data_IF_555533016817
#
_entry.id   IF_555533016817
#
_cell.length_a   1.000
_cell.length_b   1.000
_cell.length_c   1.000
_cell.angle_alpha   90.00
_cell.angle_beta   90.00
_cell.angle_gamma   90.00
#
_symmetry.space_group_name_H-M   'P 1'
#
loop_
_entity.id
_entity.type
_entity.pdbx_description
1 polymer ?
#
# COMPACT_ATOMS: atom_id res chain seq x y z
N UNK A 1 11.20 12.62 34.00
CA UNK A 1 10.98 11.76 33.93
C UNK A 1 11.10 10.76 33.10
N UNK A 2 11.17 9.80 33.20
CA UNK A 2 11.91 8.67 32.37
C UNK A 2 10.65 7.30 31.83
N UNK A 3 10.17 7.57 31.11
CA UNK A 3 9.20 6.59 30.42
C UNK A 3 9.54 5.34 29.01
N UNK A 4 9.97 4.21 29.64
CA UNK A 4 10.13 3.00 28.66
C UNK A 4 9.09 2.60 28.50
N UNK A 5 9.18 2.53 27.06
CA UNK A 5 8.23 1.33 26.43
C UNK A 5 8.94 -0.08 25.81
N UNK A 6 8.36 -1.44 26.03
CA UNK A 6 9.00 -2.55 25.51
C UNK A 6 7.86 -3.12 24.49
N UNK A 7 7.90 -3.09 23.44
CA UNK A 7 7.15 -4.23 22.46
C UNK A 7 7.80 -5.17 21.31
N UNK A 8 6.97 -6.31 21.57
CA UNK A 8 7.57 -7.14 20.43
C UNK A 8 6.59 -7.13 19.00
N UNK A 9 7.10 -6.96 18.14
CA UNK A 9 6.15 -6.98 16.59
C UNK A 9 6.79 -8.27 15.91
N UNK A 10 5.61 -9.57 16.06
CA UNK A 10 6.28 -10.16 15.05
C UNK A 10 4.96 -10.23 13.55
N UNK A 11 5.78 -10.16 12.35
CA UNK A 11 4.99 -10.49 11.55
C UNK A 11 5.50 -11.55 10.28
N UNK A 12 4.60 -11.79 10.07
CA UNK A 12 4.22 -13.03 8.45
C UNK A 12 3.55 -12.54 7.69
N UNK A 13 4.34 -12.72 6.39
CA UNK A 13 3.54 -12.25 5.26
C UNK A 13 3.85 -13.12 4.42
N UNK A 14 2.81 -13.43 3.64
CA UNK A 14 3.08 -14.78 2.54
C UNK A 14 2.99 -14.31 0.91
N UNK A 15 3.15 -12.76 0.88
CA UNK A 15 3.44 -12.29 -0.12
C UNK A 15 4.82 -12.96 -0.92
N UNK A 16 4.87 -13.20 -2.55
CA UNK A 16 5.43 -14.16 -3.28
C UNK A 16 6.68 -12.79 -3.77
N UNK A 17 6.49 -11.84 -3.88
CA UNK A 17 6.95 -11.14 -4.12
C UNK A 17 8.56 -10.53 -2.91
N UNK A 18 7.80 -10.79 -1.81
CA UNK A 18 8.65 -10.84 -0.96
C UNK A 18 10.22 -12.71 -0.91
N UNK A 19 11.41 -12.06 -1.18
CA UNK A 19 12.09 -13.74 -0.91
C UNK A 19 11.36 -14.24 0.63
N UNK A 20 11.93 -15.93 0.86
CA UNK A 20 10.99 -16.61 1.93
C UNK A 20 11.58 -15.86 3.29
N UNK A 21 13.11 -15.57 3.27
CA UNK A 21 13.77 -14.50 4.55
C UNK A 21 13.08 -13.53 5.13
N UNK A 22 12.75 -12.65 4.21
CA UNK A 22 11.74 -11.76 4.62
C UNK A 22 10.35 -11.83 4.20
N UNK A 23 9.68 -12.58 4.38
CA UNK A 23 8.11 -13.11 4.74
C UNK A 23 7.86 -12.97 6.73
N UNK A 24 9.05 -13.26 7.30
CA UNK A 24 8.98 -13.07 8.66
C UNK A 24 10.08 -12.00 8.97
N UNK A 25 9.48 -11.39 10.02
CA UNK A 25 10.26 -10.36 10.55
C UNK A 25 9.81 -10.30 11.97
N UNK A 26 10.73 -10.45 13.10
CA UNK A 26 10.64 -10.05 14.19
C UNK A 26 11.47 -8.88 14.48
N UNK A 27 10.70 -7.83 15.03
CA UNK A 27 11.30 -6.63 15.71
C UNK A 27 11.18 -6.33 17.05
N UNK A 28 11.53 -5.77 18.12
CA UNK A 28 11.46 -5.66 19.23
C UNK A 28 11.92 -3.95 18.87
N UNK A 29 10.51 -3.59 19.46
CA UNK A 29 9.84 -2.19 19.57
C UNK A 29 10.40 -1.52 21.12
N UNK A 30 11.45 -0.43 21.17
CA UNK A 30 11.52 -0.08 21.90
C UNK A 30 11.97 1.57 22.06
N UNK A 31 10.60 2.12 22.54
CA UNK A 31 10.35 3.63 22.77
C UNK A 31 10.92 3.95 24.17
N UNK A 32 11.93 4.75 24.27
CA UNK A 32 12.52 5.58 25.22
C UNK A 32 12.21 6.98 25.46
N UNK A 33 11.53 7.40 25.83
CA UNK A 33 11.08 8.94 26.45
C UNK A 33 11.66 9.51 27.60
N UNK A 34 12.85 10.10 27.52
CA UNK A 34 13.82 10.61 28.65
C UNK A 34 13.17 12.25 28.74
N UNK A 35 12.61 13.34 29.62
CA UNK A 35 12.49 14.09 30.26
C UNK A 35 13.34 14.29 31.09
N UNK A 36 14.43 14.82 31.13
CA UNK A 36 15.14 15.49 32.30
C UNK A 36 15.61 16.95 32.52
N UNK A 37 15.31 17.56 33.29
CA UNK A 37 15.85 19.05 33.78
C UNK A 37 16.76 19.12 35.03
N UNK A 38 18.14 19.70 35.01
CA UNK A 38 18.88 19.82 35.83
C UNK A 38 19.48 21.29 35.71
N UNK A 39 19.66 21.22 37.13
CA UNK A 39 20.06 22.90 37.43
C UNK A 39 20.99 22.62 38.69
N UNK A 40 21.99 22.86 39.00
CA UNK A 40 22.99 22.40 40.00
C UNK A 40 23.54 23.89 39.90
N UNK A 41 23.98 24.47 41.54
CA UNK A 41 25.17 25.67 41.52
C UNK A 41 26.18 25.15 42.32
N UNK A 42 27.35 25.53 42.10
CA UNK A 42 28.42 24.88 43.12
C UNK A 42 29.02 25.70 43.64
N UNK A 43 29.25 26.02 44.66
CA UNK A 43 29.71 27.08 45.12
C UNK A 43 28.88 28.23 44.81
N UNK A 44 29.02 29.69 44.76
CA UNK A 44 28.66 30.76 44.17
C UNK A 44 28.96 31.84 43.17
N UNK A 45 29.89 30.90 42.30
CA UNK A 45 30.53 30.79 40.79
C UNK A 45 30.10 29.78 40.02
N UNK A 46 29.66 28.78 39.68
CA UNK A 46 29.35 27.31 38.75
C UNK A 46 28.30 27.39 38.86
N UNK A 47 27.33 27.51 37.68
CA UNK A 47 26.23 26.74 37.51
C UNK A 47 26.33 26.24 35.96
N UNK A 48 25.62 25.18 36.38
CA UNK A 48 25.22 24.05 35.29
C UNK A 48 24.21 24.20 35.34
N UNK A 49 23.71 23.97 34.06
CA UNK A 49 21.97 24.01 33.74
C UNK A 49 22.20 23.12 32.23
N UNK A 50 21.44 21.82 32.39
CA UNK A 50 21.27 20.73 31.43
C UNK A 50 19.97 20.53 30.88
N UNK A 51 19.17 20.65 29.94
CA UNK A 51 18.06 20.03 29.75
C UNK A 51 18.04 19.01 28.49
N UNK A 52 17.57 18.41 28.73
CA UNK A 52 17.48 16.73 27.91
C UNK A 52 16.28 15.70 27.26
N UNK A 53 15.55 16.28 26.36
CA UNK A 53 14.32 15.87 26.14
C UNK A 53 14.67 14.67 24.76
N UNK A 54 14.41 13.40 24.40
CA UNK A 54 14.59 12.62 23.62
C UNK A 54 13.22 12.73 22.84
N UNK A 55 11.96 13.71 22.70
CA UNK A 55 11.26 13.91 22.18
C UNK A 55 11.31 15.34 21.42
N UNK A 56 12.44 16.15 21.56
CA UNK A 56 12.46 17.44 21.24
C UNK A 56 12.24 17.38 19.32
N UNK A 57 11.64 18.05 18.87
CA UNK A 57 12.15 18.29 17.88
C UNK A 57 13.18 19.25 17.10
N UNK A 58 14.11 19.95 17.76
CA UNK A 58 14.71 20.07 17.74
C UNK A 58 16.40 20.34 18.61
N UNK A 59 17.12 20.17 18.35
CA UNK A 59 18.69 20.15 18.66
C UNK A 59 19.43 20.76 19.61
N UNK A 60 18.04 22.68 19.74
CA UNK A 60 18.71 23.21 20.60
C UNK A 60 18.02 23.15 21.71
N UNK A 61 17.06 22.63 21.83
CA UNK A 61 15.88 22.64 23.02
C UNK A 61 16.99 21.24 24.09
N UNK A 62 18.10 20.52 23.62
CA UNK A 62 18.95 19.85 24.42
C UNK A 62 19.81 21.19 24.77
N UNK A 63 19.83 21.54 26.15
CA UNK A 63 20.81 22.59 26.30
C UNK A 63 21.36 22.00 27.55
N UNK A 64 22.92 21.76 27.43
CA UNK A 64 23.84 21.95 28.25
C UNK A 64 24.75 23.47 28.28
N UNK A 65 24.63 23.84 29.48
CA UNK A 65 25.63 24.88 29.52
C UNK A 65 25.95 25.03 30.80
N UNK A 66 27.72 25.47 31.14
CA UNK A 66 27.92 25.64 32.03
C UNK A 66 28.39 27.27 31.89
N UNK A 67 28.09 27.78 33.17
CA UNK A 67 28.39 29.47 33.69
C UNK A 67 29.32 29.23 34.77
N UNK A 68 30.71 30.17 34.67
CA UNK A 68 31.08 30.29 35.88
C UNK A 68 31.12 32.31 35.40
N UNK A 69 30.76 32.29 36.48
CA UNK A 69 30.73 33.69 37.25
C UNK A 69 31.42 34.53 37.77
N UNK A 70 32.49 35.61 38.08
CA UNK A 70 33.05 35.94 39.11
C UNK A 70 32.28 36.44 40.26
N UNK A 71 32.49 36.21 41.56
CA UNK A 71 31.81 36.93 42.89
C UNK A 71 31.36 37.94 42.82
N UNK A 72 30.05 38.89 42.89
CA UNK A 72 29.26 39.57 42.91
C UNK A 72 29.11 40.42 44.31
N UNK A 73 30.12 41.04 44.80
CA UNK A 73 29.80 42.20 46.16
C UNK A 73 28.49 42.54 45.82
N UNK A 74 27.14 42.52 46.74
CA UNK A 74 26.58 42.96 47.23
C UNK A 74 26.43 44.85 46.52
N UNK A 75 25.72 45.63 45.71
CA UNK A 75 26.16 46.50 45.38
C UNK A 75 27.14 46.87 44.12
N UNK A 76 27.65 46.53 44.02
CA UNK A 76 28.83 46.12 42.88
C UNK A 76 28.81 45.38 41.42
N UNK A 77 28.12 45.88 40.75
CA UNK A 77 27.79 45.32 39.19
C UNK A 77 29.10 43.96 38.90
N UNK A 78 30.27 44.60 39.24
CA UNK A 78 31.28 43.54 38.65
C UNK A 78 32.41 43.88 39.51
N UNK A 79 33.45 42.91 39.83
CA UNK A 79 34.79 43.34 40.47
C UNK A 79 35.68 44.25 39.63
N UNK A 80 35.95 45.01 39.81
CA UNK A 80 36.62 46.20 39.28
C UNK A 80 38.27 45.33 39.17
N UNK A 81 38.54 44.47 39.65
CA UNK A 81 39.92 43.92 39.24
C UNK A 81 40.12 42.66 38.93
N UNK A 82 38.96 41.77 38.41
CA UNK A 82 39.49 40.84 37.77
C UNK A 82 38.82 40.69 36.65
N UNK A 83 39.84 39.90 35.67
CA UNK A 83 40.00 40.40 34.40
C UNK A 83 39.14 39.08 33.86
N UNK A 84 38.80 38.38 34.35
CA UNK A 84 37.64 37.49 33.97
C UNK A 84 36.27 37.61 34.22
N UNK A 85 35.91 38.04 33.33
CA UNK A 85 34.36 38.52 33.70
C UNK A 85 33.26 37.57 33.51
N UNK A 86 33.25 36.50 32.34
CA UNK A 86 32.57 35.24 32.58
C UNK A 86 33.23 34.55 31.44
N UNK A 87 32.89 33.07 32.03
CA UNK A 87 32.83 31.79 31.19
C UNK A 87 31.68 31.06 30.89
N UNK A 88 31.22 30.82 29.71
CA UNK A 88 30.23 29.96 29.37
C UNK A 88 30.60 28.81 28.57
N UNK A 89 30.62 27.67 28.63
CA UNK A 89 30.86 26.68 27.97
C UNK A 89 29.89 25.73 27.29
N UNK A 90 29.56 25.19 26.54
CA UNK A 90 28.29 24.24 26.10
C UNK A 90 27.44 24.80 24.85
N UNK A 91 25.89 25.25 25.19
CA UNK A 91 25.00 25.71 24.10
C UNK A 91 25.32 27.23 24.68
N UNK A 92 26.34 28.40 23.80
CA UNK A 92 26.23 29.46 23.83
C UNK A 92 25.49 30.47 22.63
N UNK A 93 24.79 31.72 23.75
CA UNK A 93 24.87 32.55 22.69
C UNK A 93 25.25 33.78 22.18
N UNK A 94 25.54 33.79 21.14
CA UNK A 94 26.52 35.13 20.71
C UNK A 94 25.71 36.02 19.38
N UNK A 95 24.89 37.07 20.42
CA UNK A 95 23.82 38.35 19.63
C UNK A 95 24.87 38.92 18.51
N UNK A 96 24.47 38.89 17.16
CA UNK A 96 25.17 39.28 16.34
C UNK A 96 24.44 40.83 16.26
N UNK A 97 24.90 42.38 16.93
CA UNK A 97 24.53 43.27 16.18
C UNK A 97 25.30 43.81 15.16
N UNK A 98 24.27 43.88 13.71
CA UNK A 98 25.27 44.42 12.53
C UNK A 98 23.77 45.57 11.93
N UNK A 99 24.21 46.18 11.35
CA UNK A 99 23.22 47.30 10.73
C UNK A 99 22.65 46.68 9.33
N UNK A 100 22.89 45.06 9.29
CA UNK A 100 22.22 44.27 8.66
C UNK A 100 21.40 43.16 8.80
N UNK A 101 22.56 42.39 10.09
CA UNK A 101 21.40 41.27 10.62
C UNK A 101 21.49 41.27 11.64
N UNK A 102 20.04 41.51 12.29
CA UNK A 102 19.76 41.07 13.97
C UNK A 102 19.19 39.62 14.17
N UNK A 103 19.90 39.05 15.05
CA UNK A 103 20.06 37.87 15.45
C UNK A 103 20.43 37.29 16.59
N UNK A 104 20.53 36.37 17.21
CA UNK A 104 21.56 35.44 17.86
C UNK A 104 21.25 33.92 17.66
N UNK A 105 22.58 33.65 17.31
CA UNK A 105 23.02 32.24 16.61
C UNK A 105 23.69 31.55 17.79
N UNK A 106 22.63 30.19 18.15
CA UNK A 106 23.12 28.84 19.05
C UNK A 106 24.25 28.22 18.63
N UNK A 107 25.53 28.53 19.51
CA UNK A 107 26.38 27.99 18.95
C UNK A 107 26.80 26.95 20.19
N UNK A 108 27.21 25.60 19.90
CA UNK A 108 28.35 24.69 20.43
C UNK A 108 29.93 25.32 21.08
N UNK A 109 29.84 25.28 22.38
CA UNK A 109 31.41 25.97 22.39
C UNK A 109 31.83 26.24 23.71
N UNK A 110 33.12 27.58 23.04
CA UNK A 110 32.98 28.18 24.92
C UNK A 110 33.32 29.38 24.21
N UNK A 111 32.50 30.18 25.46
CA UNK A 111 32.48 32.18 25.32
C UNK A 111 33.48 32.43 26.29
N UNK A 112 33.98 33.09 26.58
CA UNK A 112 35.11 33.96 27.24
C UNK A 112 34.80 35.31 27.28
N UNK A 113 34.12 36.17 28.39
CA UNK A 113 34.52 37.62 28.45
C UNK A 113 35.65 38.20 29.38
N UNK A 114 36.34 38.64 28.99
CA UNK A 114 37.31 39.57 29.76
C UNK A 114 37.26 40.81 29.57
N UNK A 115 37.89 41.34 30.65
CA UNK A 115 38.05 43.20 30.72
C UNK A 115 39.71 43.40 31.15
N UNK A 116 39.94 44.21 30.56
CA UNK A 116 41.53 45.17 30.41
C UNK A 116 41.06 46.13 30.83
N UNK A 117 40.50 46.92 31.88
CA UNK A 117 40.96 48.59 32.12
C UNK A 117 39.06 48.99 31.39
N UNK A 118 39.34 49.77 31.05
CA UNK A 118 37.99 49.89 30.07
C UNK A 118 37.76 49.23 28.59
N UNK A 119 38.40 48.20 28.41
CA UNK A 119 38.47 47.20 27.26
C UNK A 119 38.04 46.16 27.56
N UNK A 120 36.69 45.67 26.98
CA UNK A 120 35.75 44.24 26.92
C UNK A 120 36.16 43.58 26.00
N UNK A 121 36.82 42.25 25.89
CA UNK A 121 37.03 41.50 25.17
C UNK A 121 36.15 40.32 25.24
N UNK A 122 35.01 40.03 24.06
CA UNK A 122 34.44 38.43 24.26
C UNK A 122 35.36 37.85 23.19
N UNK A 123 35.92 36.62 23.64
CA UNK A 123 36.57 35.54 22.58
C UNK A 123 35.40 34.15 22.47
N UNK A 124 34.95 33.94 21.30
CA UNK A 124 34.38 32.57 21.19
C UNK A 124 34.95 31.78 20.10
N UNK A 125 34.74 30.16 20.52
CA UNK A 125 35.50 29.24 20.12
C UNK A 125 34.24 28.07 20.02
N UNK A 126 33.77 28.23 18.55
CA UNK A 126 32.21 27.49 18.48
C UNK A 126 33.25 26.20 17.57
N UNK A 127 32.28 24.94 17.33
CA UNK A 127 32.45 23.71 16.40
C UNK A 127 31.51 23.35 15.62
N UNK A 128 31.29 24.00 14.62
CA UNK A 128 30.11 23.43 13.59
C UNK A 128 30.26 22.64 12.60
N UNK A 129 29.36 21.75 12.75
CA UNK A 129 29.62 20.51 11.61
C UNK A 129 28.47 20.71 10.54
N UNK A 130 29.60 20.95 9.69
CA UNK A 130 27.67 21.30 8.24
C UNK A 130 28.31 19.83 7.20
N UNK A 131 26.86 19.35 6.83
CA UNK A 131 27.13 18.09 5.85
C UNK A 131 26.70 19.01 4.46
N UNK A 132 27.01 18.92 3.42
CA UNK A 132 27.20 19.37 2.17
C UNK A 132 27.17 18.22 1.27
N UNK A 133 25.82 18.35 0.91
CA UNK A 133 25.31 16.94 -0.27
C UNK A 133 25.20 17.93 -1.16
N UNK A 134 26.27 17.58 -2.25
CA UNK A 134 26.35 18.11 -3.76
C UNK A 134 25.22 17.49 -4.65
N UNK A 135 24.34 18.17 -5.27
CA UNK A 135 23.56 16.98 -6.23
C UNK A 135 23.91 18.12 -7.49
N UNK A 136 24.64 17.22 -8.07
CA UNK A 136 25.23 17.32 -10.07
C UNK A 136 23.80 17.13 -10.85
N UNK A 137 23.01 17.96 -10.87
CA UNK A 137 22.22 17.46 -12.38
C UNK A 137 22.96 17.77 -13.66
N UNK A 138 23.31 16.85 -14.13
CA UNK A 138 24.13 16.84 -15.64
C UNK A 138 22.62 16.53 -16.41
N UNK A 139 22.55 17.65 -16.80
CA UNK A 139 21.27 17.29 -18.31
C UNK A 139 21.56 16.78 -19.83
N UNK A 140 21.56 15.58 -19.46
CA UNK A 140 21.80 14.30 -20.94
C UNK A 140 20.79 13.39 -21.07
N UNK A 141 20.02 13.14 -21.79
CA UNK A 141 18.97 11.99 -21.44
C UNK A 141 19.79 10.92 -21.65
N UNK A 142 19.76 10.51 -20.02
CA UNK A 142 20.48 9.38 -19.85
C UNK A 142 19.62 7.63 -20.05
N UNK A 143 20.16 7.03 -20.24
CA UNK A 143 19.68 6.29 -20.86
C UNK A 143 19.69 4.90 -19.78
N UNK A 144 18.21 5.00 -18.95
CA UNK A 144 18.16 4.05 -17.94
C UNK A 144 17.73 2.51 -18.13
N UNK A 145 19.02 1.91 -18.09
CA UNK A 145 18.65 0.17 -17.58
C UNK A 145 17.56 -0.29 -16.35
N UNK A 146 16.26 -0.65 -16.85
CA UNK A 146 16.01 -1.28 -15.64
C UNK A 146 15.50 -3.14 -15.81
N UNK A 147 15.59 -3.69 -15.13
CA UNK A 147 14.96 -5.02 -14.82
C UNK A 147 13.88 -4.84 -13.93
N UNK A 148 12.84 -5.88 -15.00
CA UNK A 148 11.91 -6.69 -14.12
C UNK A 148 12.04 -8.07 -14.00
N UNK A 149 11.48 -8.43 -12.95
CA UNK A 149 11.37 -10.01 -12.90
C UNK A 149 9.80 -10.55 -12.87
N UNK A 150 9.91 -11.45 -13.16
CA UNK A 150 8.03 -11.86 -13.32
C UNK A 150 7.04 -11.43 -11.94
N UNK A 151 8.27 -11.53 -10.45
CA UNK A 151 7.21 -11.21 -9.46
C UNK A 151 7.46 -9.74 -9.18
N UNK A 152 7.96 -8.79 -9.47
CA UNK A 152 7.34 -7.36 -9.69
C UNK A 152 6.62 -6.70 -10.44
N UNK A 153 5.32 -7.73 -10.34
CA UNK A 153 4.24 -6.82 -10.64
C UNK A 153 3.47 -5.79 -9.76
N UNK A 154 2.83 -5.03 -10.55
CA UNK A 154 2.44 -3.68 -9.48
C UNK A 154 0.79 -4.14 -8.77
N UNK A 155 1.63 -5.04 -8.06
CA UNK A 155 0.76 -5.32 -6.54
C UNK A 155 -0.47 -4.71 -5.91
N UNK A 156 -1.10 -4.85 -5.49
CA UNK A 156 -2.46 -4.14 -4.37
C UNK A 156 -2.97 -3.33 -5.02
N UNK A 157 -2.79 -3.29 -6.11
CA UNK A 157 -3.76 -1.75 -7.10
C UNK A 157 -4.00 -2.09 -8.31
N UNK A 158 -4.44 -3.36 -9.21
CA UNK A 158 -5.26 -3.77 -10.18
C UNK A 158 -5.93 -5.33 -10.09
N UNK A 159 -7.62 -5.09 -9.98
CA UNK A 159 -8.27 -6.25 -9.40
C UNK A 159 -9.00 -6.40 -10.47
N UNK A 160 -9.76 -7.91 -10.56
CA UNK A 160 -10.60 -8.10 -11.63
C UNK A 160 -12.20 -7.90 -10.71
N UNK A 161 -13.06 -8.03 -11.23
CA UNK A 161 -14.41 -7.75 -10.52
C UNK A 161 -14.70 -8.61 -10.11
N UNK A 162 -14.50 -10.03 -10.53
CA UNK A 162 -14.77 -11.61 -10.35
C UNK A 162 -14.21 -12.78 -11.14
N UNK A 163 -14.13 -13.91 -10.63
CA UNK A 163 -13.58 -14.73 -11.17
C UNK A 163 -13.53 -15.21 -12.81
N UNK A 164 -14.85 -14.82 -13.50
CA UNK A 164 -15.42 -14.66 -14.53
C UNK A 164 -14.62 -13.82 -15.58
N UNK A 165 -13.85 -12.72 -15.12
CA UNK A 165 -13.78 -11.81 -15.91
C UNK A 165 -12.03 -12.18 -16.13
N UNK A 166 -11.31 -12.74 -14.86
CA UNK A 166 -9.81 -13.37 -14.67
C UNK A 166 -9.94 -14.48 -15.92
N UNK A 167 -11.10 -15.25 -15.84
CA UNK A 167 -10.96 -16.81 -16.59
C UNK A 167 -11.17 -16.40 -18.33
N UNK A 168 -11.92 -14.93 -18.57
CA UNK A 168 -11.83 -14.93 -19.61
C UNK A 168 -11.31 -13.66 -20.28
N UNK A 169 -10.42 -13.42 -19.14
CA UNK A 169 -9.18 -11.94 -19.83
C UNK A 169 -8.72 -12.42 -21.05
N UNK A 170 -7.74 -13.36 -21.32
CA UNK A 170 -7.10 -13.98 -21.84
C UNK A 170 -7.78 -14.13 -23.27
N UNK A 171 -8.89 -14.73 -23.27
CA UNK A 171 -9.83 -15.55 -24.77
C UNK A 171 -10.59 -14.11 -25.68
N UNK A 172 -10.84 -13.02 -24.51
CA UNK A 172 -11.19 -11.62 -25.04
C UNK A 172 -10.03 -10.81 -25.36
N UNK A 173 -8.89 -11.40 -25.35
CA UNK A 173 -7.83 -10.63 -25.89
C UNK A 173 -7.22 -11.25 -27.03
N UNK A 174 -7.81 -12.19 -27.33
CA UNK A 174 -6.80 -13.19 -28.32
C UNK A 174 -7.00 -12.10 -29.57
N UNK A 175 -7.79 -11.31 -30.14
CA UNK A 175 -7.68 -10.47 -31.42
C UNK A 175 -7.31 -9.44 -31.39
N UNK A 176 -6.56 -8.90 -30.03
CA UNK A 176 -5.85 -7.61 -29.46
C UNK A 176 -5.90 -6.70 -31.09
N UNK A 177 -5.69 -5.80 -31.27
CA UNK A 177 -6.48 -4.34 -30.31
C UNK A 177 -8.16 -4.39 -30.10
N UNK A 178 -8.92 -5.35 -31.12
CA UNK A 178 -9.65 -5.91 -30.88
C UNK A 178 -10.28 -6.86 -29.33
N UNK A 179 -10.87 -6.20 -28.36
CA UNK A 179 -11.68 -7.13 -27.18
C UNK A 179 -13.04 -7.54 -27.81
N UNK A 180 -13.06 -9.33 -27.64
CA UNK A 180 -14.14 -9.85 -27.71
C UNK A 180 -14.63 -10.06 -26.43
N UNK A 181 -15.34 -8.97 -25.61
CA UNK A 181 -16.10 -9.78 -24.68
C UNK A 181 -17.93 -9.44 -24.70
N UNK A 182 -18.35 -10.05 -24.68
CA UNK A 182 -20.02 -10.23 -24.21
C UNK A 182 -20.19 -9.56 -23.58
N UNK A 183 -19.79 -8.92 -22.02
CA UNK A 183 -20.13 -8.44 -21.45
C UNK A 183 -19.50 -6.77 -21.47
N UNK A 184 -20.05 -5.71 -21.06
CA UNK A 184 -19.82 -4.24 -20.73
C UNK A 184 -20.35 -3.71 -19.28
N UNK A 185 -19.28 -3.48 -18.59
CA UNK A 185 -19.45 -2.61 -17.16
C UNK A 185 -20.34 -1.38 -17.84
N UNK A 186 -21.74 -0.94 -16.90
CA UNK A 186 -22.14 0.17 -16.96
C UNK A 186 -22.21 1.00 -15.49
N UNK A 187 -21.99 -0.04 -14.49
CA UNK A 187 -22.07 0.86 -13.47
C UNK A 187 -21.14 0.23 -12.54
N UNK A 188 -20.30 1.32 -11.35
CA UNK A 188 -19.84 0.58 -10.88
C UNK A 188 -19.74 1.76 -9.40
N UNK A 189 -19.50 0.87 -8.37
CA UNK A 189 -19.45 1.42 -7.06
C UNK A 189 -18.22 1.09 -6.21
N UNK A 190 -16.71 1.34 -5.25
CA UNK A 190 -16.03 0.82 -5.04
C UNK A 190 -15.55 1.17 -3.28
N UNK A 191 -15.59 0.71 -2.75
CA UNK A 191 -16.04 0.51 -1.34
C UNK A 191 -14.21 0.67 -0.71
N UNK A 192 -13.81 1.36 0.19
CA UNK A 192 -12.60 0.97 0.59
C UNK A 192 -12.57 1.17 2.69
N UNK A 193 -11.36 1.06 2.78
CA UNK A 193 -11.42 1.31 4.30
C UNK A 193 -11.50 2.72 4.39
N UNK A 194 -11.66 3.25 5.13
CA UNK A 194 -11.84 4.54 5.89
C UNK A 194 -10.64 4.78 7.07
N UNK A 195 -9.62 4.80 6.04
CA UNK A 195 -8.30 5.39 7.21
C UNK A 195 -8.61 6.70 7.70
N UNK A 196 -9.09 7.99 7.01
CA UNK A 196 -9.08 9.21 7.10
C UNK A 196 -9.99 9.86 7.91
N UNK A 197 -11.07 9.12 8.12
CA UNK A 197 -12.44 10.30 9.07
C UNK A 197 -12.86 10.85 8.09
N UNK A 198 -12.63 10.42 6.79
CA UNK A 198 -13.56 11.26 6.23
C UNK A 198 -15.25 11.03 6.35
N UNK A 199 -15.86 11.77 6.78
CA UNK A 199 -17.41 11.84 7.09
C UNK A 199 -18.09 12.44 5.46
N UNK A 200 -17.44 12.63 4.23
CA UNK A 200 -18.32 12.21 2.40
C UNK A 200 -18.18 11.07 2.41
N UNK A 201 -19.56 10.46 1.48
CA UNK A 201 -19.60 9.23 1.21
C UNK A 201 -19.39 7.93 1.84
N UNK A 202 -19.69 8.12 3.33
CA UNK A 202 -19.39 6.83 3.71
C UNK A 202 -20.71 5.80 3.65
N UNK A 203 -20.94 4.46 3.93
CA UNK A 203 -21.90 3.65 4.39
C UNK A 203 -21.41 2.10 5.25
N UNK A 204 -22.05 1.50 5.78
CA UNK A 204 -21.49 0.09 6.52
C UNK A 204 -21.94 -0.85 5.59
N UNK A 205 -20.81 -1.41 5.15
CA UNK A 205 -20.86 -2.70 4.35
C UNK A 205 -20.50 -4.01 4.50
N UNK A 206 -21.46 -4.74 4.40
CA UNK A 206 -20.49 -6.53 4.31
C UNK A 206 -20.13 -6.80 3.05
N UNK A 207 -19.14 -6.82 2.82
CA UNK A 207 -18.22 -7.36 1.72
C UNK A 207 -18.35 -8.73 1.54
N UNK A 208 -18.78 -9.45 0.62
CA UNK A 208 -19.05 -11.08 0.43
C UNK A 208 -17.85 -11.69 -0.78
N UNK A 209 -16.58 -12.81 -0.17
CA UNK A 209 -16.07 -13.08 -1.07
C UNK A 209 -16.86 -13.97 -2.40
N UNK A 210 -17.76 -14.67 -1.98
CA UNK A 210 -18.27 -15.54 -3.09
C UNK A 210 -19.59 -14.83 -3.26
N UNK A 211 -20.31 -13.98 -3.14
CA UNK A 211 -21.42 -13.21 -3.34
C UNK A 211 -21.07 -12.98 -5.66
N UNK A 212 -22.08 -13.33 -6.41
CA UNK A 212 -21.93 -13.30 -7.58
C UNK A 212 -21.06 -14.41 -8.13
N UNK A 213 -20.02 -15.26 -7.82
CA UNK A 213 -19.79 -16.13 -8.35
C UNK A 213 -20.21 -17.65 -8.43
N UNK A 214 -20.47 -17.48 -9.82
CA UNK A 214 -21.79 -18.92 -10.28
C UNK A 214 -20.39 -20.33 -10.29
N UNK A 215 -19.31 -20.49 -9.88
CA UNK A 215 -18.63 -21.78 -9.72
C UNK A 215 -18.25 -22.50 -8.56
N UNK A 216 -18.50 -23.40 -8.05
CA UNK A 216 -18.06 -23.68 -6.21
C UNK A 216 -16.78 -23.86 -6.12
N UNK A 217 -15.56 -24.26 -7.35
CA UNK A 217 -14.33 -24.24 -7.45
C UNK A 217 -13.63 -22.92 -6.88
N UNK A 218 -14.39 -21.48 -7.21
CA UNK A 218 -14.22 -20.43 -7.22
C UNK A 218 -14.03 -19.73 -5.55
N UNK A 219 -15.17 -20.65 -4.85
CA UNK A 219 -16.05 -19.93 -3.59
C UNK A 219 -14.62 -20.06 -2.31
N UNK A 220 -14.38 -19.04 -1.89
CA UNK A 220 -13.78 -18.65 -0.79
C UNK A 220 -14.24 -19.84 0.24
N UNK A 221 -15.69 -19.77 0.69
CA UNK A 221 -15.97 -20.78 1.80
C UNK A 221 -15.84 -22.21 2.07
N UNK A 222 -15.53 -23.05 2.25
CA UNK A 222 -15.34 -24.23 2.26
C UNK A 222 -16.11 -25.19 3.10
N UNK A 223 -17.40 -24.06 3.54
CA UNK A 223 -18.06 -25.13 4.47
C UNK A 223 -19.18 -26.08 3.53
N UNK A 224 -19.23 -25.98 2.32
CA UNK A 224 -19.67 -26.92 1.49
C UNK A 224 -21.37 -26.29 1.86
N UNK A 225 -21.59 -24.93 2.61
CA UNK A 225 -23.33 -24.24 2.69
C UNK A 225 -23.12 -23.32 1.62
N UNK A 226 -22.42 -22.89 0.87
CA UNK A 226 -22.60 -22.84 -0.56
C UNK A 226 -22.77 -23.13 -1.18
N UNK A 227 -23.58 -22.71 -2.47
CA UNK A 227 -23.99 -23.77 -3.03
C UNK A 227 -24.33 -23.06 -4.59
N UNK A 228 -23.75 -23.67 -5.82
CA UNK A 228 -24.74 -22.76 -7.15
C UNK A 228 -25.77 -22.93 -7.52
N UNK A 229 -26.29 -22.06 -8.39
CA UNK A 229 -27.64 -22.02 -8.81
C UNK A 229 -27.57 -22.52 -9.85
N UNK A 230 -28.45 -23.42 -9.63
CA UNK A 230 -28.98 -24.34 -10.77
C UNK A 230 -29.27 -23.61 -12.09
N UNK A 231 -29.43 -22.28 -11.99
CA UNK A 231 -30.86 -21.20 -12.82
C UNK A 231 -29.77 -19.65 -13.35
N UNK A 232 -28.25 -20.06 -12.99
CA UNK A 232 -27.37 -19.15 -12.96
C UNK A 232 -27.68 -18.85 -14.83
N UNK A 233 -27.31 -17.26 -14.81
CA UNK A 233 -27.40 -17.40 -16.28
C UNK A 233 -26.58 -16.95 -16.82
N UNK A 234 -26.28 -18.11 -18.48
CA UNK A 234 -24.96 -17.87 -18.87
C UNK A 234 -25.13 -17.25 -20.58
N UNK A 235 -23.53 -17.11 -20.68
CA UNK A 235 -23.73 -16.83 -22.66
C UNK A 235 -22.62 -18.22 -23.29
N UNK A 236 -22.85 -18.68 -24.02
CA UNK A 236 -21.94 -19.76 -25.30
C UNK A 236 -21.66 -20.31 -23.64
N UNK A 237 -22.64 -21.27 -22.44
CA UNK A 237 -22.25 -22.12 -21.51
C UNK A 237 -21.24 -21.72 -20.70
N UNK A 238 -21.11 -20.06 -20.51
CA UNK A 238 -20.29 -19.78 -19.45
C UNK A 238 -21.22 -18.90 -18.55
N UNK A 239 -21.38 -19.66 -17.04
CA UNK A 239 -22.34 -18.63 -16.22
C UNK A 239 -21.92 -17.53 -15.91
N UNK A 240 -22.50 -16.56 -15.67
CA UNK A 240 -22.34 -14.92 -15.55
C UNK A 240 -22.50 -14.81 -14.05
N UNK A 241 -22.13 -13.73 -13.74
CA UNK A 241 -21.46 -12.97 -12.10
C UNK A 241 -23.06 -12.59 -12.01
N UNK A 242 -24.01 -12.87 -11.29
CA UNK A 242 -25.08 -12.28 -10.86
C UNK A 242 -25.35 -12.36 -9.16
N UNK A 243 -25.62 -11.52 -8.57
CA UNK A 243 -26.54 -11.76 -7.26
C UNK A 243 -26.88 -13.11 -6.79
N UNK A 244 -27.50 -13.50 -8.22
CA UNK A 244 -28.56 -14.88 -8.05
C UNK A 244 -27.73 -16.39 -8.79
N UNK A 245 -26.26 -16.18 -8.81
CA UNK A 245 -25.64 -16.84 -8.66
C UNK A 245 -25.38 -18.37 -7.96
N UNK A 246 -25.22 -18.06 -6.29
CA UNK A 246 -25.79 -18.61 -5.52
C UNK A 246 -26.50 -18.40 -4.71
N UNK A 247 -26.56 -19.85 -3.48
CA UNK A 247 -27.15 -19.35 -2.76
C UNK A 247 -27.47 -18.15 -1.50
N UNK A 248 -26.37 -17.26 -1.56
CA UNK A 248 -25.76 -16.31 -0.52
C UNK A 248 -27.03 -15.12 -1.31
N UNK A 249 -27.67 -15.41 -2.48
CA UNK A 249 -28.46 -14.53 -2.80
C UNK A 249 -29.70 -13.86 -1.57
N UNK A 250 -29.75 -15.45 -0.81
CA UNK A 250 -30.75 -14.89 0.03
C UNK A 250 -30.73 -14.23 1.57
N UNK A 251 -29.39 -14.00 1.22
CA UNK A 251 -28.86 -13.09 2.35
C UNK A 251 -29.32 -11.42 2.19
N UNK A 252 -28.98 -11.25 0.75
CA UNK A 252 -29.99 -10.02 0.47
C UNK A 252 -31.44 -9.67 0.83
N UNK A 253 -31.95 -10.27 1.37
CA UNK A 253 -33.62 -10.22 1.63
C UNK A 253 -33.30 -10.48 3.01
N UNK A 254 -32.87 -11.02 3.52
CA UNK A 254 -32.60 -11.44 5.28
C UNK A 254 -32.42 -9.62 6.02
N UNK A 255 -32.94 -9.56 6.96
CA UNK A 255 -32.64 -8.01 7.84
C UNK A 255 -31.58 -8.27 8.54
N UNK A 256 -30.86 -9.76 8.89
CA UNK A 256 -29.97 -9.80 9.94
C UNK A 256 -28.52 -9.61 8.96
N UNK A 257 -28.64 -9.52 7.90
CA UNK A 257 -27.58 -8.60 7.12
C UNK A 257 -27.82 -7.19 7.20
N UNK A 258 -28.76 -6.95 7.58
CA UNK A 258 -28.80 -5.43 7.46
C UNK A 258 -27.93 -4.46 8.86
N UNK A 259 -27.99 -5.43 9.88
CA UNK A 259 -27.20 -4.87 11.24
C UNK A 259 -25.68 -5.16 11.38
N UNK A 260 -25.05 -4.33 11.50
CA UNK A 260 -23.68 -4.93 11.74
C UNK A 260 -23.43 -5.44 13.10
N UNK A 261 -24.31 -5.37 14.23
CA UNK A 261 -24.58 -6.04 15.14
C UNK A 261 -24.79 -7.82 15.16
N UNK A 262 -25.61 -8.08 13.90
CA UNK A 262 -26.48 -9.17 14.14
C UNK A 262 -25.62 -9.86 12.54
N UNK A 263 -24.88 -9.94 11.61
CA UNK A 263 -24.21 -10.18 10.36
C UNK A 263 -23.43 -10.77 10.66
N UNK A 264 -22.57 -11.00 11.59
CA UNK A 264 -21.45 -11.82 11.71
C UNK A 264 -22.10 -13.22 12.17
N UNK A 265 -23.04 -12.82 13.29
CA UNK A 265 -23.51 -14.26 13.93
C UNK A 265 -24.22 -14.85 12.74
N UNK A 266 -25.10 -14.45 11.75
CA UNK A 266 -25.76 -14.70 10.40
C UNK A 266 -24.98 -15.57 9.82
N UNK A 267 -23.45 -15.20 8.81
CA UNK A 267 -23.01 -15.51 8.18
C UNK A 267 -21.84 -16.59 8.42
N UNK A 268 -21.98 -16.76 9.66
CA UNK A 268 -20.99 -17.42 10.30
C UNK A 268 -22.02 -18.77 10.93
N UNK A 269 -23.19 -18.85 11.26
CA UNK A 269 -24.29 -19.60 11.55
C UNK A 269 -25.21 -20.36 10.50
N UNK A 270 -25.43 -19.48 9.45
CA UNK A 270 -25.80 -20.09 7.91
C UNK A 270 -25.02 -20.75 7.31
N UNK A 271 -24.03 -20.07 6.90
CA UNK A 271 -23.25 -20.29 5.72
C UNK A 271 -21.34 -20.98 6.60
N UNK A 272 -21.62 -21.08 7.92
CA UNK A 272 -20.04 -21.87 8.25
C UNK A 272 -19.08 -20.52 7.44
N UNK A 273 -19.31 -19.18 7.56
CA UNK A 273 -18.01 -18.22 6.94
C UNK A 273 -17.33 -17.72 8.25
N UNK A 274 -16.40 -17.52 7.91
CA UNK A 274 -15.52 -16.84 8.49
C UNK A 274 -14.93 -15.23 8.32
N UNK A 275 -14.95 -14.88 9.34
CA UNK A 275 -14.89 -12.95 8.97
C UNK A 275 -13.34 -12.83 8.46
N UNK A 276 -12.55 -12.19 7.91
CA UNK A 276 -11.43 -11.85 7.51
C UNK A 276 -11.05 -12.63 5.87
N UNK A 277 -11.71 -13.59 5.80
CA UNK A 277 -11.35 -14.82 4.74
C UNK A 277 -12.64 -14.97 3.98
N UNK A 278 -13.70 -15.08 4.11
CA UNK A 278 -15.14 -15.04 3.80
C UNK A 278 -15.59 -13.51 3.44
N UNK A 279 -15.97 -13.17 4.24
CA UNK A 279 -16.59 -11.79 4.07
C UNK A 279 -15.54 -10.41 5.13
N UNK A 280 -15.74 -8.97 5.40
CA UNK A 280 -15.49 -8.10 5.92
C UNK A 280 -16.69 -7.44 6.07
N UNK A 281 -16.07 -7.00 7.39
CA UNK A 281 -17.01 -5.97 7.97
C UNK A 281 -16.28 -4.44 8.11
N UNK A 282 -17.19 -3.53 7.27
CA UNK A 282 -16.61 -2.30 7.91
C UNK A 282 -18.11 -1.24 8.14
N UNK A 283 -18.08 -0.76 9.40
CA UNK A 283 -18.78 0.18 9.52
C UNK A 283 -18.89 1.85 8.93
N UNK A 284 -17.96 2.04 8.78
CA UNK A 284 -17.79 3.37 7.99
C UNK A 284 -17.26 3.33 6.64
N UNK A 285 -17.16 2.31 5.71
CA UNK A 285 -16.18 2.10 4.09
C UNK A 285 -16.70 3.46 3.00
N UNK A 286 -15.45 3.66 2.73
CA UNK A 286 -15.33 5.16 2.47
C UNK A 286 -15.89 4.73 0.71
N UNK A 287 -16.48 5.48 0.03
CA UNK A 287 -16.73 5.16 -1.74
C UNK A 287 -15.41 5.81 -2.51
N UNK A 288 -14.78 5.07 -3.22
CA UNK A 288 -14.07 5.88 -4.21
C UNK A 288 -14.93 6.51 -5.09
N UNK A 289 -13.87 7.89 -5.23
CA UNK A 289 -14.73 8.83 -6.14
C UNK A 289 -14.28 8.84 -7.66
N UNK A 290 -15.03 8.75 -8.82
CA UNK A 290 -14.04 8.62 -10.47
C UNK A 290 -12.70 8.80 -10.78
N UNK A 291 -12.26 9.83 -10.20
CA UNK A 291 -10.91 10.04 -10.34
C UNK A 291 -9.64 9.31 -9.34
N UNK A 292 -9.82 8.27 -8.66
CA UNK A 292 -9.26 7.57 -7.65
C UNK A 292 -8.96 6.07 -8.65
N UNK A 293 -9.54 5.85 -9.48
CA UNK A 293 -9.49 4.63 -10.46
C UNK A 293 -9.74 4.60 -11.35
N UNK A 294 -9.11 3.69 -12.52
CA UNK A 294 -9.64 3.21 -13.75
C UNK A 294 -10.39 2.45 -14.08
N UNK A 295 -11.48 2.23 -14.74
CA UNK A 295 -12.25 0.92 -15.30
C UNK A 295 -11.87 0.97 -16.22
N UNK A 296 -11.74 -0.65 -16.94
CA UNK A 296 -11.59 -1.02 -17.89
C UNK A 296 -13.50 -1.73 -17.82
N UNK A 297 -14.30 -1.19 -18.98
CA UNK A 297 -15.97 -1.79 -18.67
C UNK A 297 -15.36 -3.50 -19.41
N UNK A 298 -15.30 -3.21 -20.45
CA UNK A 298 -15.08 -4.55 -21.04
C UNK A 298 -14.25 -6.01 -20.84
N UNK A 299 -13.26 -5.65 -20.23
CA UNK A 299 -12.59 -6.55 -19.71
C UNK A 299 -12.72 -6.81 -17.87
N UNK A 300 -13.53 -6.56 -17.36
CA UNK A 300 -13.95 -5.83 -16.13
C UNK A 300 -12.98 -6.17 -14.87
N UNK A 301 -12.22 -4.91 -15.03
CA UNK A 301 -11.53 -5.00 -13.70
C UNK A 301 -10.79 -3.11 -13.68
N UNK A 302 -10.56 -3.20 -12.73
CA UNK A 302 -10.07 -2.05 -11.87
C UNK A 302 -8.83 -1.75 -11.71
N UNK A 303 -8.24 -0.35 -12.24
CA UNK A 303 -6.79 0.28 -11.47
C UNK A 303 -6.51 1.43 -10.50
N UNK A 304 -6.49 1.20 -9.46
CA UNK A 304 -6.33 1.84 -8.08
C UNK A 304 -5.78 3.34 -8.44
N UNK A 305 -5.77 4.24 -8.33
CA UNK A 305 -4.76 5.44 -8.39
C UNK A 305 -3.51 5.30 -7.37
N UNK A 306 -3.73 4.53 -6.14
CA UNK A 306 -2.68 4.50 -4.90
C UNK A 306 -2.61 2.91 -4.91
N UNK A 307 -1.55 2.41 -4.59
CA UNK A 307 -1.36 1.34 -4.20
C UNK A 307 -2.04 0.59 -2.78
N UNK A 308 -2.89 -0.79 -2.62
CA UNK A 308 -3.70 -0.53 -1.05
C UNK A 308 -2.87 -0.78 0.30
N UNK A 309 -3.05 -0.58 1.05
CA UNK A 309 -2.20 -0.60 2.17
C UNK A 309 -2.25 -2.12 2.60
N UNK A 310 -1.53 -2.45 3.91
CA UNK A 310 -1.92 -3.99 4.51
C UNK A 310 -3.47 -3.43 5.66
N UNK A 311 -4.16 -4.51 5.45
CA UNK A 311 -4.82 -4.44 6.17
C UNK A 311 -6.30 -3.48 5.41
N UNK A 312 -6.25 -3.00 4.29
CA UNK A 312 -7.11 -2.31 3.77
C UNK A 312 -8.13 -3.16 2.75
N UNK A 313 -9.55 -3.48 3.06
CA UNK A 313 -10.62 -3.80 2.38
C UNK A 313 -11.00 -3.09 1.23
N UNK A 314 -11.12 -3.62 0.27
CA UNK A 314 -11.66 -3.32 -1.08
C UNK A 314 -13.04 -4.22 -1.44
N UNK A 315 -13.97 -3.38 -1.68
CA UNK A 315 -15.40 -4.28 -2.05
C UNK A 315 -16.06 -3.45 -3.44
N UNK A 316 -16.72 -3.74 -3.59
CA UNK A 316 -17.25 -3.34 -5.33
C UNK A 316 -18.52 -3.92 -5.38
N UNK A 317 -19.24 -3.15 -5.93
CA UNK A 317 -20.57 -3.08 -6.46
C UNK A 317 -20.44 -2.98 -8.32
N UNK A 318 -21.29 -3.85 -9.01
CA UNK A 318 -20.92 -3.40 -10.46
C UNK A 318 -22.36 -4.31 -10.90
N UNK A 319 -22.63 -2.95 -12.18
CA UNK A 319 -23.91 -3.46 -13.07
C UNK A 319 -23.10 -3.72 -14.86
N UNK A 320 -23.33 -4.70 -15.24
CA UNK A 320 -22.94 -4.96 -16.68
C UNK A 320 -24.47 -5.36 -17.47
N UNK A 321 -23.50 -4.89 -18.91
CA UNK A 321 -24.88 -5.43 -19.96
C UNK A 321 -24.00 -6.78 -20.64
N UNK A 322 -25.20 -7.57 -21.08
CA UNK A 322 -24.41 -8.74 -22.05
C UNK A 322 -25.34 -8.78 -23.01
N UNK A 323 -24.78 -9.70 -24.84
CA UNK A 323 -25.61 -9.75 -25.55
C UNK A 323 -25.66 -11.13 -25.21
N UNK A 324 -26.84 -11.89 -25.58
CA UNK A 324 -26.94 -13.14 -26.00
C UNK A 324 -26.71 -14.42 -24.43
N UNK A 325 -27.46 -13.45 -23.23
CA UNK A 325 -27.75 -14.51 -22.12
C UNK A 325 -29.06 -15.65 -22.43
N UNK A 326 -28.65 -16.40 -22.02
CA UNK A 326 -29.57 -17.74 -21.92
C UNK A 326 -30.98 -17.84 -21.43
N UNK A 327 -31.11 -17.03 -20.78
CA UNK A 327 -32.77 -16.27 -20.03
C UNK A 327 -33.00 -14.68 -20.69
N UNK A 328 -32.26 -14.55 -21.98
CA UNK A 328 -32.64 -13.02 -22.44
C UNK A 328 -32.84 -11.96 -21.88
N UNK A 329 -32.37 -11.92 -20.90
CA UNK A 329 -31.67 -10.93 -19.92
C UNK A 329 -30.39 -10.14 -20.37
N UNK A 330 -30.82 -8.74 -20.30
CA UNK A 330 -29.66 -7.70 -21.10
C UNK A 330 -28.34 -7.36 -19.90
N UNK A 331 -29.21 -7.20 -18.50
CA UNK A 331 -28.52 -6.50 -17.39
C UNK A 331 -28.62 -7.30 -16.61
N UNK A 332 -27.50 -7.09 -15.77
CA UNK A 332 -27.13 -7.61 -14.59
C UNK A 332 -26.39 -7.31 -13.44
N UNK A 333 -26.52 -7.51 -12.02
CA UNK A 333 -26.14 -7.05 -11.11
C UNK A 333 -24.91 -7.97 -9.94
N UNK A 334 -24.09 -7.09 -9.91
CA UNK A 334 -23.47 -7.75 -8.67
C UNK A 334 -22.87 -6.85 -7.11
N UNK A 335 -23.66 -7.34 -5.82
CA UNK A 335 -23.53 -6.39 -5.21
C UNK A 335 -24.99 -5.57 -4.64
N UNK A 336 -24.77 -4.56 -3.94
CA UNK A 336 -26.09 -3.49 -3.88
C UNK A 336 -25.09 -2.46 -3.90
N UNK A 337 -26.11 -1.18 -4.52
CA UNK A 337 -25.34 0.24 -4.55
C UNK A 337 -26.14 0.75 -3.62
N UNK A 338 -25.87 2.19 -3.20
CA UNK A 338 -25.80 2.86 -2.56
C UNK A 338 -27.69 3.76 -2.56
N UNK A 339 -27.64 3.51 -3.75
CA UNK A 339 -28.97 4.32 -4.03
C UNK A 339 -30.34 3.08 -4.57
N UNK A 340 -30.00 2.14 -4.07
CA UNK A 340 -30.91 0.87 -4.23
C UNK A 340 -32.26 0.71 -3.33
N UNK A 341 -32.52 2.08 -2.53
CA UNK A 341 -33.06 1.90 -1.46
C UNK A 341 -32.71 1.46 -0.26
N UNK A 342 -31.75 1.06 0.00
CA UNK A 342 -31.22 0.53 1.76
C UNK A 342 -30.30 2.47 1.73
N UNK A 343 -31.06 2.48 3.31
CA UNK A 343 -30.50 4.11 3.60
C UNK A 343 -29.89 3.44 5.19
N UNK A 344 -28.91 4.49 5.43
CA UNK A 344 -28.02 4.40 6.61
C UNK A 344 -28.97 4.17 7.60
N UNK A 345 -28.97 3.39 8.28
CA UNK A 345 -27.52 2.52 9.31
C UNK A 345 -27.49 1.19 8.33
N UNK A 346 -28.43 1.12 7.75
CA UNK A 346 -28.55 -0.06 7.51
C UNK A 346 -27.13 -0.97 6.43
N UNK A 347 -26.60 -1.98 6.19
CA UNK A 347 -25.15 -2.25 5.44
C UNK A 347 -25.83 -2.99 4.13
N UNK A 348 -24.59 -2.42 3.37
CA UNK A 348 -24.76 -2.76 1.92
C UNK A 348 -23.93 -4.13 1.78
N UNK A 349 -24.56 -4.59 1.20
CA UNK A 349 -24.48 -6.25 0.63
C UNK A 349 -23.34 -6.12 -0.79
N UNK A 350 -22.14 -5.87 -0.62
CA UNK A 350 -21.37 -5.99 -1.96
C UNK A 350 -20.12 -7.24 -1.89
N UNK A 351 -19.64 -7.24 -3.18
CA UNK A 351 -18.54 -8.01 -3.57
C UNK A 351 -17.09 -7.95 -3.04
N UNK A 352 -16.51 -8.39 -2.30
CA UNK A 352 -15.29 -8.69 -1.61
C UNK A 352 -14.32 -8.99 -3.22
N UNK A 353 -13.04 -8.33 -3.08
CA UNK A 353 -11.81 -7.87 -3.70
C UNK A 353 -10.68 -8.77 -3.15
N UNK A 354 -10.42 -7.78 -1.94
CA UNK A 354 -9.36 -7.62 -1.02
C UNK A 354 -9.55 -7.76 0.32
N UNK A 355 -9.66 -8.67 1.00
CA UNK A 355 -9.67 -8.60 2.48
C UNK A 355 -8.76 -7.86 3.31
N UNK A 356 -9.02 -7.58 4.54
CA UNK A 356 -7.88 -7.35 5.58
C UNK A 356 -6.89 -8.58 5.97
N UNK A 357 -7.22 -9.50 5.41
CA UNK A 357 -6.22 -10.73 5.98
C UNK A 357 -6.20 -10.83 4.31
N UNK A 358 -4.27 -11.10 3.97
CA UNK A 358 -3.58 -11.46 2.80
C UNK A 358 -3.32 -13.11 2.61
N UNK A 359 -4.26 -13.40 2.16
CA UNK A 359 -4.07 -15.26 2.00
C UNK A 359 -4.11 -15.58 0.91
N UNK A 360 -2.88 -16.01 0.29
CA UNK A 360 -2.27 -16.15 -0.96
C UNK A 360 -2.68 -17.90 -1.43
N UNK A 361 -2.71 -18.92 -0.59
CA UNK A 361 -3.04 -20.28 -0.83
C UNK A 361 -4.20 -20.85 0.64
N UNK A 362 -4.55 -21.76 0.10
CA UNK A 362 -5.19 -22.53 0.79
C UNK A 362 -5.22 -24.52 0.56
N UNK A 363 -5.19 -25.16 1.47
CA UNK A 363 -5.69 -26.68 1.16
C UNK A 363 -6.84 -27.29 0.46
N UNK A 364 -7.37 -27.64 -0.20
CA UNK A 364 -8.48 -27.71 -0.91
C UNK A 364 -8.38 -29.67 -0.95
N UNK A 365 -9.17 -30.69 -0.22
CA UNK A 365 -8.53 -32.33 -0.97
C UNK A 365 -7.09 -33.16 -0.57
N UNK A 366 -6.51 -31.86 0.36
CA UNK A 366 -5.01 -32.16 0.48
C UNK A 366 -3.98 -31.22 -0.77
N UNK A 367 -4.35 -30.34 -1.65
CA UNK A 367 -3.91 -30.38 -2.54
C UNK A 367 -3.57 -28.52 -2.32
N UNK A 368 -2.47 -27.91 -2.41
CA UNK A 368 -2.53 -26.67 -2.21
C UNK A 368 -2.49 -25.89 -3.49
N UNK A 369 -4.03 -24.97 -3.27
CA UNK A 369 -4.19 -24.40 -4.54
C UNK A 369 -4.19 -22.41 -4.12
N UNK A 370 -4.20 -21.48 -4.85
CA UNK A 370 -4.22 -20.11 -5.13
C UNK A 370 -5.93 -19.72 -4.06
N UNK A 371 -5.36 -18.59 -3.25
CA UNK A 371 -6.51 -18.84 -2.65
C UNK A 371 -7.69 -17.60 -3.41
N UNK A 372 -8.97 -17.90 -3.74
CA UNK A 372 -9.97 -17.29 -4.35
C UNK A 372 -9.89 -15.81 -4.94
N UNK A 373 -9.56 -15.12 -3.45
CA UNK A 373 -9.49 -13.85 -3.18
C UNK A 373 -7.96 -12.72 -3.92
N UNK A 374 -6.77 -13.89 -3.69
CA UNK A 374 -5.46 -13.53 -4.49
C UNK A 374 -5.64 -13.90 -5.81
N UNK A 375 -6.70 -14.34 -5.98
CA UNK A 375 -6.48 -14.09 -7.56
C UNK A 375 -7.32 -13.30 -8.33
N UNK A 376 -8.20 -12.71 -7.63
CA UNK A 376 -8.95 -11.30 -8.15
C UNK A 376 -7.79 -10.38 -8.37
N UNK A 377 -6.63 -10.37 -8.05
CA UNK A 377 -5.73 -9.22 -7.90
C UNK A 377 -4.53 -9.81 -9.51
N UNK A 378 -4.85 -8.67 -10.27
CA UNK A 378 -3.81 -8.45 -11.53
C UNK A 378 -2.51 -9.04 -11.01
N UNK A 379 -1.80 -9.78 -11.65
CA UNK A 379 -0.80 -10.04 -11.56
C UNK A 379 0.53 -10.25 -12.75
N UNK A 380 -0.12 -9.56 -13.54
CA UNK A 380 0.38 -9.37 -15.28
C UNK A 380 0.70 -7.95 -15.56
N UNK A 381 0.45 -6.96 -14.54
CA UNK A 381 0.85 -5.66 -14.94
C UNK A 381 2.20 -5.08 -13.93
N UNK A 382 2.98 -4.60 -14.93
CA UNK A 382 4.25 -4.43 -14.52
C UNK A 382 4.35 -2.92 -14.88
N UNK A 383 4.73 -1.84 -13.46
CA UNK A 383 5.27 -0.40 -14.08
C UNK A 383 6.44 -0.73 -14.34
N UNK A 384 6.64 0.51 -15.33
CA UNK A 384 8.13 0.63 -16.11
C UNK A 384 8.83 1.82 -15.09
N UNK A 385 8.47 2.36 -14.04
CA UNK A 385 8.83 3.37 -13.55
C UNK A 385 9.68 4.62 -14.40
N UNK A 386 8.98 4.97 -15.58
CA UNK A 386 9.51 6.24 -16.11
C UNK A 386 8.50 6.63 -16.90
N UNK A 387 8.59 8.11 -16.78
CA UNK A 387 7.63 8.57 -17.09
C UNK A 387 8.14 10.73 -17.27
N UNK A 388 8.09 10.78 -18.20
CA UNK A 388 6.95 10.61 -19.81
C UNK A 388 7.71 9.39 -20.36
N UNK A 389 7.32 8.87 -20.97
CA UNK A 389 7.51 8.01 -22.30
C UNK A 389 6.81 8.63 -23.63
N UNK A 390 7.83 9.14 -24.46
CA UNK A 390 7.90 9.40 -25.79
C UNK A 390 7.35 8.05 -26.45
N UNK A 391 6.46 7.73 -27.29
CA UNK A 391 6.32 6.86 -28.85
C UNK A 391 7.71 6.88 -29.72
N UNK A 392 8.44 7.99 -29.87
CA UNK A 392 9.52 8.53 -30.36
C UNK A 392 10.80 7.98 -30.05
N UNK A 393 11.41 6.82 -30.35
CA UNK A 393 12.57 6.65 -29.63
C UNK A 393 12.36 5.25 -28.89
N UNK A 394 11.19 5.12 -28.16
CA UNK A 394 10.87 3.89 -27.17
C UNK A 394 11.29 2.29 -27.80
N UNK A 395 12.20 1.66 -27.51
CA UNK A 395 12.86 0.55 -27.54
C UNK A 395 12.38 -0.36 -26.48
N UNK A 396 11.41 -1.13 -26.41
CA UNK A 396 11.45 -1.86 -25.73
C UNK A 396 11.48 -3.76 -26.05
N UNK A 397 12.44 -4.45 -25.26
CA UNK A 397 13.07 -5.71 -25.24
C UNK A 397 13.13 -6.26 -23.92
N UNK A 398 11.93 -7.86 -25.03
CA UNK A 398 11.95 -9.00 -24.10
C UNK A 398 13.39 -10.16 -24.02
N UNK A 399 13.83 -10.19 -23.24
CA UNK A 399 14.89 -11.06 -22.94
C UNK A 399 14.73 -12.57 -22.36
N UNK A 400 14.48 -13.67 -23.18
CA UNK A 400 14.94 -14.83 -22.13
C UNK A 400 15.84 -14.89 -21.45
N UNK A 401 16.48 -15.40 -20.25
CA UNK A 401 18.19 -15.78 -20.06
C UNK A 401 17.77 -17.10 -19.78
N UNK A 402 18.60 -18.35 -20.08
CA UNK A 402 18.74 -19.70 -20.39
C UNK A 402 19.58 -19.67 -19.02
N UNK A 403 19.95 -21.44 -18.37
CA UNK A 403 20.51 -21.69 -17.36
C UNK A 403 22.07 -20.83 -17.55
N UNK A 404 22.50 -20.54 -18.53
CA UNK A 404 24.29 -20.02 -18.79
C UNK A 404 24.17 -18.80 -18.77
N UNK A 405 22.54 -17.95 -18.67
CA UNK A 405 22.73 -16.64 -18.56
C UNK A 405 22.96 -15.95 -19.89
N UNK A 406 23.11 -16.20 -20.84
CA UNK A 406 22.82 -16.02 -22.34
C UNK A 406 21.72 -15.07 -22.68
N UNK A 407 21.38 -14.23 -22.95
CA UNK A 407 19.83 -13.36 -23.17
C UNK A 407 19.67 -14.03 -24.33
N UNK A 408 18.23 -14.03 -24.31
CA UNK A 408 17.74 -14.53 -26.27
C UNK A 408 16.64 -13.70 -26.13
N UNK A 409 17.21 -12.58 -27.62
CA UNK A 409 15.86 -11.71 -27.68
C UNK A 409 14.56 -12.43 -28.08
N UNK A 410 13.62 -11.97 -27.45
CA UNK A 410 12.37 -12.60 -27.78
C UNK A 410 11.13 -11.02 -28.20
N UNK A 411 11.90 -10.28 -28.91
CA UNK A 411 11.16 -9.43 -29.63
C UNK A 411 11.09 -9.46 -31.07
N UNK A 412 9.69 -9.18 -30.89
CA UNK A 412 8.48 -9.39 -32.34
C UNK A 412 8.09 -11.14 -32.44
N UNK A 413 8.92 -11.55 -31.25
CA UNK A 413 8.27 -13.27 -31.90
C UNK A 413 6.27 -12.88 -31.03
N UNK A 414 5.79 -13.10 -32.04
CA UNK A 414 4.29 -13.42 -31.67
C UNK A 414 4.01 -14.83 -31.39
N UNK A 415 3.76 -15.39 -30.15
CA UNK A 415 3.71 -16.54 -30.01
C UNK A 415 3.84 -16.93 -28.32
N UNK A 416 3.70 -18.22 -27.95
CA UNK A 416 3.69 -18.51 -26.84
C UNK A 416 5.05 -18.89 -25.81
N UNK A 417 5.32 -18.11 -25.11
CA UNK A 417 6.83 -18.41 -24.32
C UNK A 417 6.20 -19.72 -22.88
N UNK A 418 6.97 -20.86 -23.42
CA UNK A 418 6.57 -21.69 -22.08
C UNK A 418 8.27 -21.53 -21.36
N UNK A 419 7.70 -20.68 -19.96
CA UNK A 419 9.04 -21.68 -18.81
C UNK A 419 8.53 -22.01 -17.80
N UNK A 420 9.45 -23.04 -17.74
CA UNK A 420 9.51 -24.72 -17.25
C UNK A 420 10.37 -24.05 -15.80
N UNK A 421 9.74 -23.79 -14.69
CA UNK A 421 10.03 -24.16 -13.54
C UNK A 421 10.95 -25.03 -13.20
N UNK A 422 12.30 -24.91 -12.91
CA UNK A 422 13.27 -26.22 -12.50
C UNK A 422 13.08 -26.40 -10.99
N UNK A 423 12.38 -25.89 -10.57
CA UNK A 423 11.71 -26.16 -8.94
C UNK A 423 11.19 -27.22 -8.40
N UNK A 424 11.75 -28.49 -8.66
CA UNK A 424 11.42 -29.45 -8.09
C UNK A 424 10.47 -29.40 -7.16
N UNK A 425 9.30 -29.42 -7.05
CA UNK A 425 8.22 -29.49 -6.27
C UNK A 425 6.51 -28.99 -6.72
N UNK A 426 6.18 -28.11 -8.04
CA UNK A 426 5.13 -28.43 -8.22
C UNK A 426 5.58 -27.95 -9.91
N UNK A 427 5.47 -29.03 -11.41
CA UNK A 427 5.34 -28.99 -12.58
C UNK A 427 4.05 -27.86 -12.82
N UNK A 428 4.09 -26.62 -12.55
CA UNK A 428 3.40 -25.81 -13.04
C UNK A 428 3.87 -24.64 -13.86
N UNK A 429 3.44 -25.59 -15.56
CA UNK A 429 3.71 -24.58 -16.72
C UNK A 429 3.76 -23.40 -16.32
N UNK A 430 4.09 -22.41 -16.72
CA UNK A 430 4.07 -20.77 -17.00
C UNK A 430 4.04 -20.46 -18.21
N UNK A 431 2.73 -20.11 -18.63
CA UNK A 431 2.13 -19.63 -20.20
C UNK A 431 2.71 -17.95 -20.06
N UNK A 432 3.69 -17.57 -20.75
CA UNK A 432 3.38 -16.17 -20.90
C UNK A 432 2.85 -15.99 -22.85
N UNK A 433 1.53 -15.27 -22.50
CA UNK A 433 1.60 -14.93 -23.92
C UNK A 433 1.74 -13.41 -24.31
N UNK A 434 2.68 -12.84 -24.94
CA UNK A 434 3.46 -11.90 -25.61
C UNK A 434 2.84 -11.36 -26.94
N UNK A 435 2.09 -10.15 -26.85
CA UNK A 435 1.94 -9.60 -27.78
C UNK A 435 2.75 -8.15 -27.91
N UNK A 436 3.00 -8.24 -29.36
CA UNK A 436 4.40 -6.99 -29.17
C UNK A 436 3.30 -5.68 -29.94
N UNK A 437 2.37 -5.22 -29.15
CA UNK A 437 1.48 -4.04 -29.42
C UNK A 437 1.56 -3.22 -28.03
N UNK A 438 1.33 -1.92 -28.17
CA UNK A 438 1.60 -1.28 -27.14
C UNK A 438 -0.05 -1.36 -27.03
N UNK A 439 -0.80 -0.79 -25.43
CA UNK A 439 -1.81 -0.57 -25.53
C UNK A 439 -2.39 0.75 -25.80
N UNK A 440 -2.92 0.53 -27.07
CA UNK A 440 -3.39 2.26 -27.91
C UNK A 440 -3.63 3.83 -27.09
N UNK A 441 -3.48 3.33 -25.71
CA UNK A 441 -3.44 4.47 -24.64
C UNK A 441 -2.06 4.66 -23.93
N UNK A 442 -0.72 3.82 -24.59
CA UNK A 442 0.66 3.93 -24.17
C UNK A 442 0.71 3.45 -22.42
N UNK A 443 0.19 3.13 -22.07
CA UNK A 443 0.10 2.94 -20.76
C UNK A 443 1.04 1.79 -20.02
N UNK A 444 0.69 0.73 -20.92
CA UNK A 444 1.77 -0.65 -20.53
C UNK A 444 1.37 -1.80 -22.05
N UNK A 445 2.55 -2.82 -21.23
CA UNK A 445 2.19 -4.05 -21.88
C UNK A 445 1.59 -4.92 -21.34
N UNK A 446 0.31 -6.16 -21.54
CA UNK A 446 -0.17 -6.76 -21.12
C UNK A 446 0.54 -8.07 -20.92
N UNK A 447 0.90 -9.19 -20.71
CA UNK A 447 0.74 -10.03 -20.14
C UNK A 447 -0.23 -10.68 -19.39
N UNK A 448 -0.59 -11.99 -20.67
CA UNK A 448 -1.82 -12.74 -19.73
C UNK A 448 -0.92 -14.25 -19.65
N UNK A 449 -1.26 -14.73 -17.84
CA UNK A 449 -0.51 -16.11 -17.79
C UNK A 449 -1.71 -16.56 -17.55
N UNK A 450 -1.74 -17.94 -17.62
CA UNK A 450 -2.73 -19.45 -17.38
C UNK A 450 -1.81 -20.10 -16.59
N UNK A 451 -2.17 -21.09 -15.57
CA UNK A 451 -1.56 -21.97 -14.80
C UNK A 451 -2.75 -23.24 -16.30
N UNK A 452 -2.12 -23.40 -16.63
CA UNK A 452 -2.73 -25.28 -17.51
C UNK A 452 -1.56 -26.15 -17.72
N UNK A 453 -2.47 -27.28 -16.88
CA UNK A 453 -1.46 -28.16 -16.63
C UNK A 453 -1.67 -29.18 -17.65
N UNK A 454 -2.56 -28.55 -19.11
CA UNK A 454 -2.58 -29.39 -20.19
C UNK A 454 -1.79 -28.40 -21.89
N UNK A 455 -1.00 -28.83 -22.21
CA UNK A 455 -0.27 -28.18 -23.56
C UNK A 455 -1.63 -28.30 -24.48
N UNK A 456 -2.30 -27.04 -25.26
CA UNK A 456 -3.21 -27.28 -26.48
C UNK A 456 -2.42 -28.21 -27.06
N UNK A 457 -2.85 -29.15 -27.55
CA UNK A 457 -2.81 -29.75 -29.05
C UNK A 457 -2.90 -28.55 -29.84
N UNK A 458 -1.56 -28.48 -31.02
CA UNK A 458 -1.46 -28.01 -32.34
C UNK A 458 -2.58 -27.45 -32.95
#
# INVERSE_FOLDING_TARGET
>A
NINLKFGIIYQNTENPQLSEQNRSSFTIDFDQQINAGIQAQVGERLKLTANYDTQSTFDFQNLIKLEFMPPSLPGVKYSEDGIIQGIEAGNISMPIKNSLINGAQSLFGLKTKLQFGKTNITAVFSLQNSESTTVTAEGGSSIQEFELRATDYDNDRHFFLSQYFRENYAKSLRNYPLISSPVNITRIEIWITNRNASVEDFRSIVALADIGEPAAENYVSLSGLVTPSLNAPSVNGVALPTNESNNISNTLSSPLIRDIATVDNYLSGTYGMSQGSDYSLLQNARKLQPNEYTLNSQLGFISLNRRLNDGEVLAVSYEYTVVGASNGETSFKVGEFSNDGISSPDNLAVKLLRSEILTTKRTVAGEEEAFPTWNLMMKNIYALGASPLTSDGFRFEIQYRDSNNSPIDLTGYSGRLQIRSTYAQNSGELFLTLSSSLNPDGTGLNFSGSNGTTPPTS
#
